data_IF_328390279119
#
_entry.id   IF_328390279119
#
_cell.length_a   1.000
_cell.length_b   1.000
_cell.length_c   1.000
_cell.angle_alpha   90.00
_cell.angle_beta   90.00
_cell.angle_gamma   90.00
#
_symmetry.space_group_name_H-M   'P 1'
#
loop_
_entity.id
_entity.type
_entity.pdbx_description
1 polymer ?
#
# COMPACT_ATOMS: atom_id res chain seq x y z
N UNK A 1 -25.17 -21.40 -11.86
CA UNK A 1 -25.19 -20.39 -10.78
C UNK A 1 -25.27 -19.34 -11.70
N UNK A 2 -26.65 -17.80 -11.31
CA UNK A 2 -26.49 -16.59 -11.69
C UNK A 2 -25.45 -15.68 -11.13
N UNK A 3 -24.50 -15.40 -11.96
CA UNK A 3 -23.47 -14.45 -11.05
C UNK A 3 -24.13 -13.31 -10.48
N UNK A 4 -24.80 -13.13 -9.87
CA UNK A 4 -25.54 -12.10 -9.47
C UNK A 4 -24.11 -10.53 -9.37
N UNK A 5 -24.34 -10.08 -10.25
CA UNK A 5 -23.05 -8.81 -9.69
C UNK A 5 -23.55 -8.23 -9.07
N UNK A 6 -22.67 -8.17 -7.90
CA UNK A 6 -23.20 -6.92 -6.34
C UNK A 6 -22.25 -5.92 -6.99
N UNK A 7 -23.11 -4.75 -7.55
CA UNK A 7 -22.25 -3.71 -8.21
C UNK A 7 -22.17 -2.82 -6.66
N UNK A 8 -21.12 -2.39 -6.23
CA UNK A 8 -20.92 -1.23 -5.37
C UNK A 8 -21.93 0.02 -6.03
N UNK A 9 -22.37 1.04 -4.70
CA UNK A 9 -23.30 2.08 -4.75
C UNK A 9 -22.22 3.33 -5.49
N UNK A 10 -22.93 4.09 -6.22
CA UNK A 10 -22.00 5.26 -6.49
C UNK A 10 -21.27 6.05 -5.13
N UNK A 11 -21.47 6.44 -4.00
CA UNK A 11 -21.11 6.70 -2.84
C UNK A 11 -19.65 5.73 -2.64
N UNK A 12 -19.69 4.60 -2.55
CA UNK A 12 -18.32 3.62 -2.56
C UNK A 12 -17.63 3.62 -3.60
N UNK A 13 -18.06 3.79 -4.60
CA UNK A 13 -17.14 4.04 -5.89
C UNK A 13 -16.36 5.28 -5.36
N UNK A 14 -16.95 6.66 -5.43
CA UNK A 14 -16.40 7.81 -4.85
C UNK A 14 -15.59 7.75 -4.24
N UNK A 15 -16.14 7.24 -2.89
CA UNK A 15 -14.93 7.18 -1.37
C UNK A 15 -13.75 6.32 -1.99
N UNK A 16 -14.04 4.86 -2.39
CA UNK A 16 -12.75 4.51 -2.83
C UNK A 16 -11.62 5.30 -4.03
N UNK A 17 -12.37 5.54 -4.52
CA UNK A 17 -11.35 6.26 -5.83
C UNK A 17 -10.74 7.39 -5.16
N UNK A 18 -11.32 8.59 -4.41
CA UNK A 18 -10.76 9.94 -3.97
C UNK A 18 -9.51 9.06 -2.41
N UNK A 19 -10.36 8.11 -2.13
CA UNK A 19 -9.10 7.08 -1.08
C UNK A 19 -7.93 6.71 -1.45
N UNK A 20 -8.15 6.09 -2.70
CA UNK A 20 -7.13 5.33 -3.67
C UNK A 20 -5.83 6.41 -4.24
N UNK A 21 -6.41 7.76 -4.74
CA UNK A 21 -5.51 8.35 -5.31
C UNK A 21 -5.03 8.70 -4.63
N UNK A 22 -5.79 9.70 -2.97
CA UNK A 22 -5.06 10.47 -1.93
C UNK A 22 -3.43 9.57 -1.66
N UNK A 23 -3.76 8.24 -1.19
CA UNK A 23 -2.80 6.83 -1.16
C UNK A 23 -1.69 7.16 -2.09
N UNK A 24 -2.02 6.70 -3.36
CA UNK A 24 -1.38 7.31 -4.25
C UNK A 24 0.10 8.61 -4.37
N UNK A 25 -1.18 9.22 -4.53
CA UNK A 25 -0.37 10.62 -4.31
C UNK A 25 0.48 11.00 -2.85
N UNK A 26 0.45 10.32 -2.23
CA UNK A 26 1.24 10.24 -0.77
C UNK A 26 2.25 9.58 -0.92
N UNK A 27 1.81 8.39 -1.66
CA UNK A 27 3.28 7.52 -1.94
C UNK A 27 4.15 7.94 -2.89
N UNK A 28 3.43 8.72 -4.17
CA UNK A 28 4.40 9.30 -4.50
C UNK A 28 5.26 10.26 -4.65
N UNK A 29 4.87 11.28 -3.63
CA UNK A 29 5.57 12.01 -3.31
C UNK A 29 6.97 12.00 -2.32
N UNK A 30 6.72 10.57 -1.60
CA UNK A 30 7.54 9.97 -0.46
C UNK A 30 8.54 9.08 -1.40
N UNK A 31 7.80 8.80 -2.55
CA UNK A 31 9.08 8.09 -3.98
C UNK A 31 10.13 9.38 -4.21
N UNK A 32 9.29 10.59 -4.50
CA UNK A 32 9.97 11.06 -5.31
C UNK A 32 10.90 12.14 -4.59
N UNK A 33 10.91 12.26 -2.72
CA UNK A 33 11.59 12.97 -2.40
C UNK A 33 12.95 12.15 -2.65
N UNK A 34 12.91 10.41 -1.98
CA UNK A 34 13.90 9.75 -2.25
C UNK A 34 14.81 9.76 -3.40
N UNK A 35 13.64 9.86 -4.64
CA UNK A 35 14.48 9.85 -5.87
C UNK A 35 15.62 10.88 -6.50
N UNK A 36 15.09 12.11 -5.54
CA UNK A 36 16.12 13.28 -5.44
C UNK A 36 17.36 12.80 -4.16
N UNK A 37 17.20 11.70 -3.05
CA UNK A 37 18.25 11.65 -1.92
C UNK A 37 18.72 10.73 -2.51
N UNK A 38 18.92 9.69 -3.27
CA UNK A 38 19.37 8.52 -3.29
C UNK A 38 19.45 8.06 -5.15
N UNK A 39 20.45 7.02 -5.11
CA UNK A 39 21.06 6.70 -6.73
C UNK A 39 19.97 5.96 -7.63
N UNK A 40 18.86 5.80 -7.01
CA UNK A 40 17.65 5.28 -7.43
C UNK A 40 16.41 5.74 -8.36
N UNK A 41 16.94 7.38 -8.73
CA UNK A 41 15.87 8.52 -8.91
C UNK A 41 15.13 8.45 -10.12
N UNK A 42 15.67 7.70 -11.22
CA UNK A 42 14.80 7.14 -12.34
C UNK A 42 13.83 6.07 -12.20
N UNK A 43 14.43 4.90 -11.70
CA UNK A 43 13.53 4.41 -11.48
C UNK A 43 12.43 4.21 -10.68
N UNK A 44 12.61 5.10 -9.26
CA UNK A 44 11.55 5.76 -8.43
C UNK A 44 10.95 6.52 -8.65
N UNK A 45 11.32 7.74 -9.92
CA UNK A 45 9.79 8.41 -10.63
C UNK A 45 8.89 7.67 -11.39
N UNK A 46 9.52 6.10 -11.96
CA UNK A 46 8.61 5.62 -12.88
C UNK A 46 7.52 4.45 -11.81
N UNK A 47 8.59 4.16 -10.41
CA UNK A 47 7.22 3.65 -9.27
C UNK A 47 6.27 4.56 -9.05
N UNK A 48 6.54 6.07 -8.97
CA UNK A 48 5.97 6.57 -8.57
C UNK A 48 4.43 7.18 -9.34
N UNK A 49 4.96 7.15 -10.56
CA UNK A 49 3.95 6.77 -11.86
C UNK A 49 2.88 5.65 -11.49
N UNK A 50 3.47 4.81 -11.16
CA UNK A 50 2.81 3.00 -11.53
C UNK A 50 2.27 2.81 -10.32
N UNK A 51 2.65 3.17 -8.87
CA UNK A 51 2.28 2.39 -7.91
C UNK A 51 0.98 1.97 -7.25
N UNK A 52 0.35 1.04 -7.69
CA UNK A 52 -0.56 0.40 -7.19
C UNK A 52 -1.76 0.86 -8.10
N UNK A 53 -1.21 1.15 -9.85
CA UNK A 53 -2.24 1.26 -10.83
C UNK A 53 -3.01 -0.14 -10.95
N UNK A 54 -2.48 -0.74 -10.75
CA UNK A 54 -3.37 -2.63 -10.64
C UNK A 54 -4.90 -2.67 -10.13
N UNK A 55 -4.78 -1.79 -9.14
CA UNK A 55 -6.07 -1.38 -8.28
C UNK A 55 -7.30 -0.60 -8.77
N UNK A 56 -7.17 0.08 -10.49
CA UNK A 56 -7.71 0.66 -11.44
C UNK A 56 -8.10 -0.51 -12.38
N UNK A 57 -8.20 -1.86 -12.51
CA UNK A 57 -8.01 -2.50 -13.18
C UNK A 57 -8.97 -3.62 -13.04
N UNK A 58 -9.63 -4.36 -14.15
CA UNK A 58 -11.12 -5.61 -13.76
C UNK A 58 -10.46 -6.29 -12.69
N UNK A 59 -9.32 -6.81 -12.41
CA UNK A 59 -8.94 -7.71 -11.20
C UNK A 59 -9.18 -7.19 -10.03
N UNK A 60 -8.68 -6.07 -9.48
CA UNK A 60 -8.95 -5.38 -8.55
C UNK A 60 -10.24 -4.25 -8.09
N UNK A 61 -10.27 -3.86 -8.98
CA UNK A 61 -11.48 -2.44 -8.94
C UNK A 61 -12.54 -2.36 -7.81
N UNK A 62 -13.24 -3.70 -8.49
CA UNK A 62 -14.96 -3.91 -7.63
C UNK A 62 -14.49 -4.42 -6.00
N UNK A 63 -13.62 -5.49 -6.50
CA UNK A 63 -13.78 -6.22 -4.87
C UNK A 63 -13.18 -4.89 -3.99
N UNK A 64 -12.24 -4.43 -4.37
CA UNK A 64 -11.12 -3.42 -3.58
C UNK A 64 -12.51 -2.10 -3.03
N UNK A 65 -13.51 -1.64 -3.58
CA UNK A 65 -14.40 -0.56 -3.53
C UNK A 65 -15.43 -1.74 -2.39
N UNK A 66 -15.35 -2.71 -2.28
CA UNK A 66 -16.19 -3.31 -1.37
C UNK A 66 -15.46 -3.40 -0.26
N UNK A 67 -13.79 -4.16 0.01
CA UNK A 67 -12.91 -3.87 0.86
C UNK A 67 -13.14 -2.24 1.59
N UNK A 68 -12.70 -1.42 1.02
CA UNK A 68 -13.12 0.18 0.97
C UNK A 68 -14.20 -0.02 2.31
N UNK A 69 -15.00 -0.37 1.32
CA UNK A 69 -16.19 0.02 2.64
C UNK A 69 -16.28 -1.05 3.66
N UNK A 70 -16.13 -1.81 3.75
CA UNK A 70 -15.82 -2.82 4.72
C UNK A 70 -15.48 -1.72 5.46
N UNK A 71 -13.71 -1.72 5.49
CA UNK A 71 -12.95 -0.90 6.32
C UNK A 71 -13.81 0.36 6.94
N UNK A 72 -14.31 0.89 5.83
CA UNK A 72 -14.65 2.18 6.39
C UNK A 72 -16.35 2.06 7.74
N UNK A 73 -16.66 0.95 7.36
CA UNK A 73 -17.82 0.73 7.95
C UNK A 73 -17.78 -0.16 9.21
N UNK A 74 -16.32 -0.87 9.83
CA UNK A 74 -16.12 -1.95 10.40
C UNK A 74 -16.36 -1.19 11.75
N UNK A 75 -16.55 -0.02 12.65
CA UNK A 75 -16.39 0.70 13.57
C UNK A 75 -17.76 1.63 13.56
N UNK A 76 -19.00 1.53 12.98
CA UNK A 76 -20.10 2.08 13.05
C UNK A 76 -21.12 1.36 13.43
N UNK A 77 -22.27 1.85 13.66
CA UNK A 77 -22.85 1.61 14.20
C UNK A 77 -23.84 0.31 13.36
N UNK A 78 -23.56 0.55 12.37
CA UNK A 78 -24.02 -0.50 11.07
C UNK A 78 -22.93 -0.91 10.35
N UNK A 79 -22.08 -1.95 10.95
CA UNK A 79 -21.05 -2.44 10.24
C UNK A 79 -21.62 -3.34 8.52
N UNK A 80 -20.85 -2.98 7.71
CA UNK A 80 -21.12 -3.98 6.50
C UNK A 80 -20.80 -5.07 6.60
N UNK A 81 -21.72 -6.05 6.08
CA UNK A 81 -21.61 -7.55 5.79
C UNK A 81 -21.78 -7.90 4.42
N UNK A 82 -20.65 -8.36 3.34
CA UNK A 82 -20.24 -9.03 2.22
C UNK A 82 -21.60 -9.44 1.47
N UNK A 83 -22.13 -9.53 0.88
CA UNK A 83 -23.13 -9.97 -0.21
C UNK A 83 -22.34 -10.97 -0.65
N UNK A 84 -23.17 -12.17 -0.75
CA UNK A 84 -22.58 -13.55 -1.03
C UNK A 84 -21.89 -13.29 -2.36
N UNK A 85 -20.45 -13.87 -2.32
CA UNK A 85 -19.48 -14.28 -3.33
C UNK A 85 -18.78 -13.27 -3.42
N UNK A 86 -18.50 -12.10 -2.57
CA UNK A 86 -18.31 -11.05 -2.23
C UNK A 86 -16.89 -10.88 -2.06
N UNK A 87 -16.78 -11.54 -0.35
CA UNK A 87 -15.74 -12.14 -0.17
C UNK A 87 -14.64 -13.11 -1.02
N UNK A 88 -14.81 -14.17 -1.08
CA UNK A 88 -14.11 -14.68 -2.19
C UNK A 88 -13.41 -13.90 -3.00
N UNK A 89 -14.10 -12.86 -3.96
CA UNK A 89 -13.30 -11.91 -4.92
C UNK A 89 -12.93 -10.82 -4.32
N UNK A 90 -12.78 -10.44 -2.87
CA UNK A 90 -11.85 -9.67 -2.40
C UNK A 90 -10.41 -10.43 -1.61
N UNK A 91 -10.44 -12.17 -2.08
CA UNK A 91 -9.49 -12.42 -1.23
C UNK A 91 -8.52 -12.70 -2.37
N UNK A 92 -9.08 -12.82 -3.61
CA UNK A 92 -8.74 -12.88 -5.13
C UNK A 92 -7.72 -12.09 -5.99
N UNK A 93 -8.48 -10.64 -5.30
CA UNK A 93 -8.19 -9.17 -5.45
C UNK A 93 -6.97 -8.84 -4.72
N UNK A 94 -7.10 -9.30 -3.50
CA UNK A 94 -5.96 -8.89 -2.31
C UNK A 94 -4.53 -9.79 -2.69
N UNK A 95 -4.71 -11.61 -2.78
CA UNK A 95 -3.94 -11.98 -3.96
C UNK A 95 -3.31 -11.09 -4.97
N UNK A 96 -4.23 -11.53 -5.89
CA UNK A 96 -3.52 -10.42 -7.28
C UNK A 96 -2.49 -9.53 -7.23
N UNK A 97 -2.98 -8.45 -6.40
CA UNK A 97 -2.40 -7.03 -5.72
C UNK A 97 -1.10 -7.73 -5.00
N UNK A 98 -1.13 -8.53 -4.49
CA UNK A 98 0.68 -8.73 -3.83
C UNK A 98 1.35 -9.67 -4.58
N UNK A 99 0.49 -10.17 -5.74
CA UNK A 99 1.17 -10.88 -6.89
C UNK A 99 1.89 -10.29 -8.00
N UNK A 100 1.49 -9.07 -8.34
CA UNK A 100 1.45 -8.30 -9.43
C UNK A 100 2.57 -6.90 -8.93
N UNK A 101 2.02 -6.43 -7.64
CA UNK A 101 3.30 -5.23 -7.02
C UNK A 101 4.80 -5.55 -6.61
N UNK A 102 5.79 -5.50 -6.89
CA UNK A 102 6.91 -5.77 -6.46
C UNK A 102 7.24 -5.08 -4.91
N UNK A 103 6.62 -4.01 -4.55
CA UNK A 103 6.56 -3.57 -3.26
C UNK A 103 5.99 -4.49 -1.98
N UNK A 104 5.34 -5.64 -2.53
CA UNK A 104 4.72 -6.68 -1.44
C UNK A 104 6.16 -7.50 -1.46
N UNK A 105 5.93 -7.97 -0.07
CA UNK A 105 7.24 -8.94 -0.19
C UNK A 105 6.23 -10.03 -0.64
N UNK A 106 5.18 -10.65 -0.62
CA UNK A 106 4.70 -11.71 -1.15
C UNK A 106 4.42 -12.08 -2.61
N UNK A 107 4.91 -10.98 -3.26
CA UNK A 107 5.78 -11.28 -4.83
C UNK A 107 6.56 -11.68 -5.19
N UNK A 108 7.53 -11.65 -4.29
CA UNK A 108 8.84 -12.78 -3.87
C UNK A 108 8.40 -14.15 -3.26
N UNK A 109 9.75 -15.00 -4.33
CA UNK A 109 9.61 -16.18 -3.79
C UNK A 109 10.48 -16.72 -2.08
N UNK A 110 11.55 -15.34 -1.98
CA UNK A 110 11.49 -14.78 -0.38
C UNK A 110 11.74 -13.22 -0.53
N UNK A 111 11.31 -12.83 0.93
CA UNK A 111 11.41 -10.78 1.00
C UNK A 111 12.98 -10.75 0.80
N UNK A 112 13.59 -11.45 0.99
CA UNK A 112 15.21 -11.00 0.70
C UNK A 112 15.86 -10.79 -0.41
N UNK A 113 14.71 -11.25 -1.57
CA UNK A 113 14.78 -11.06 -2.55
C UNK A 113 14.32 -9.75 -3.44
N UNK A 114 13.77 -8.91 -3.00
CA UNK A 114 13.58 -7.62 -2.55
C UNK A 114 14.37 -6.51 -2.81
N UNK A 115 14.63 -5.46 -4.03
CA UNK A 115 15.69 -5.07 -4.31
C UNK A 115 15.36 -4.18 -3.64
N UNK A 116 16.46 -2.95 -3.83
CA UNK A 116 16.69 -1.23 -2.91
C UNK A 116 15.56 -0.52 -3.13
N UNK A 117 15.32 -0.60 -4.21
CA UNK A 117 13.86 -0.16 -4.64
C UNK A 117 12.94 -0.56 -4.67
N UNK A 118 12.60 -1.85 -4.34
CA UNK A 118 11.30 -2.54 -3.75
C UNK A 118 11.07 -2.18 -2.32
N UNK A 119 12.05 -2.14 -1.43
CA UNK A 119 11.97 -1.65 -0.27
C UNK A 119 12.01 -0.54 0.33
N UNK A 120 12.43 0.78 -0.43
CA UNK A 120 12.26 2.17 -0.69
C UNK A 120 10.53 1.76 -0.74
N UNK A 121 9.97 1.33 -1.97
CA UNK A 121 8.69 1.73 -2.40
C UNK A 121 7.57 0.95 -1.21
N UNK A 122 8.11 -0.02 -0.81
CA UNK A 122 7.41 -0.56 0.82
C UNK A 122 7.48 0.65 2.12
N UNK A 123 8.27 0.96 2.19
CA UNK A 123 8.78 2.35 3.38
C UNK A 123 7.79 3.24 2.99
N UNK A 124 7.89 3.33 1.56
CA UNK A 124 6.71 4.67 0.95
C UNK A 124 5.13 4.34 1.15
N UNK A 125 4.75 3.48 0.84
CA UNK A 125 3.48 2.73 1.24
C UNK A 125 2.94 2.59 2.33
N UNK A 126 4.22 2.17 3.62
CA UNK A 126 3.79 2.12 5.09
C UNK A 126 3.54 3.57 5.60
N UNK A 127 4.63 4.55 5.03
CA UNK A 127 4.53 6.27 5.06
C UNK A 127 3.06 6.55 4.44
N UNK A 128 2.78 6.14 3.78
CA UNK A 128 1.58 7.18 3.29
C UNK A 128 0.34 6.50 4.22
N UNK A 129 0.11 5.40 4.34
CA UNK A 129 -0.72 5.01 5.57
C UNK A 129 -0.78 5.60 6.96
N UNK A 130 0.41 5.71 7.74
CA UNK A 130 0.81 6.60 8.85
C UNK A 130 0.41 7.78 8.73
N UNK A 131 0.86 8.05 7.91
CA UNK A 131 0.31 9.46 7.25
C UNK A 131 -1.70 9.71 6.95
N UNK A 132 -2.15 8.93 6.59
CA UNK A 132 -3.60 8.74 6.30
C UNK A 132 -4.22 8.23 7.82
N UNK A 133 -3.94 7.84 8.74
CA UNK A 133 -4.10 6.83 10.10
C UNK A 133 -3.55 8.48 11.00
N UNK A 134 -3.06 9.12 10.77
CA UNK A 134 -2.34 9.78 11.85
C UNK A 134 -1.52 9.46 12.80
N UNK A 135 -0.75 8.51 12.52
CA UNK A 135 -0.01 7.49 13.39
C UNK A 135 1.65 7.78 13.35
N UNK A 136 1.95 7.19 14.66
CA UNK A 136 3.81 7.62 14.53
C UNK A 136 4.17 8.75 13.68
N UNK A 137 3.61 9.62 13.99
CA UNK A 137 3.95 10.80 13.55
C UNK A 137 4.05 10.87 11.96
N UNK A 138 3.32 10.03 11.51
CA UNK A 138 3.72 10.20 9.79
C UNK A 138 4.52 9.30 8.85
N UNK A 139 5.23 8.46 10.06
CA UNK A 139 6.87 7.60 9.90
C UNK A 139 6.13 6.13 9.84
N UNK A 140 6.61 5.52 8.79
CA UNK A 140 6.75 4.23 8.46
C UNK A 140 7.19 3.10 9.87
N UNK A 141 8.32 3.54 10.87
CA UNK A 141 8.85 2.76 11.75
C UNK A 141 7.84 2.48 12.50
N UNK A 142 6.71 2.57 13.11
CA UNK A 142 5.96 1.63 13.95
C UNK A 142 5.05 0.50 13.31
N UNK A 143 5.14 0.78 11.58
CA UNK A 143 4.80 -0.18 10.67
C UNK A 143 5.73 -1.28 10.40
N UNK A 144 6.89 -0.85 10.34
CA UNK A 144 8.44 -1.96 9.92
C UNK A 144 8.39 -2.23 11.67
N UNK A 145 8.34 -2.01 12.99
CA UNK A 145 8.67 -2.60 14.78
C UNK A 145 7.35 -3.92 14.53
N UNK A 146 6.29 -3.62 13.94
CA UNK A 146 5.56 -4.89 13.90
C UNK A 146 5.88 -5.60 13.22
N UNK A 147 6.30 -5.40 11.94
CA UNK A 147 5.95 -6.29 10.60
C UNK A 147 7.82 -7.18 10.18
N UNK A 148 8.68 -6.31 10.68
CA UNK A 148 9.85 -6.68 9.79
C UNK A 148 10.40 -7.83 11.06
N UNK A 149 10.67 -8.86 10.83
CA UNK A 149 11.13 -9.94 11.17
C UNK A 149 10.05 -10.93 12.25
N UNK A 150 9.38 -10.47 12.12
CA UNK A 150 7.73 -11.14 12.33
C UNK A 150 7.01 -11.90 11.21
N UNK A 151 6.74 -10.76 10.47
CA UNK A 151 5.77 -11.05 9.38
C UNK A 151 6.44 -11.40 7.75
N UNK A 152 7.15 -10.13 7.78
CA UNK A 152 8.18 -10.18 6.83
C UNK A 152 10.02 -10.42 7.37
N UNK A 153 10.55 -11.44 6.77
CA UNK A 153 11.84 -12.35 7.53
C UNK A 153 12.52 -11.72 6.68
N UNK A 154 13.42 -10.80 6.84
CA UNK A 154 14.07 -10.02 6.12
C UNK A 154 15.25 -10.12 6.74
N UNK A 155 16.56 -10.05 5.96
CA UNK A 155 18.11 -10.93 6.71
C UNK A 155 18.38 -9.17 7.06
N UNK A 156 19.77 -9.33 7.86
CA UNK A 156 20.41 -8.40 8.52
C UNK A 156 20.43 -7.18 7.91
N UNK A 157 20.99 -7.31 6.63
CA UNK A 157 21.50 -6.13 5.53
C UNK A 157 20.18 -5.64 5.26
N UNK A 158 19.05 -6.23 4.70
CA UNK A 158 17.81 -5.48 3.96
C UNK A 158 17.20 -5.02 5.05
N UNK A 159 16.84 -5.69 6.74
CA UNK A 159 16.12 -4.73 7.75
C UNK A 159 17.03 -3.53 8.06
N UNK A 160 18.54 -3.37 7.91
CA UNK A 160 18.91 -2.29 8.39
C UNK A 160 18.66 -1.38 7.41
N UNK A 161 18.76 -1.55 6.44
CA UNK A 161 18.33 -0.75 4.95
C UNK A 161 16.88 -0.35 5.06
N UNK A 162 15.97 -1.25 5.67
CA UNK A 162 14.64 -0.19 5.56
C UNK A 162 14.98 0.94 6.42
N UNK A 163 15.30 0.30 7.90
CA UNK A 163 15.48 1.73 8.79
C UNK A 163 16.37 2.63 8.67
N UNK A 164 16.94 2.49 7.62
CA UNK A 164 18.00 3.71 7.03
C UNK A 164 17.29 4.48 6.27
N UNK A 165 16.42 3.83 5.15
CA UNK A 165 15.65 4.82 4.72
C UNK A 165 14.34 5.64 4.80
N UNK A 166 13.73 4.92 6.40
CA UNK A 166 12.78 5.33 6.54
C UNK A 166 13.49 6.31 8.07
N UNK A 167 14.74 6.72 8.05
CA UNK A 167 15.20 7.56 8.96
C UNK A 167 15.70 9.02 7.97
N UNK A 168 16.21 8.64 6.92
CA UNK A 168 16.53 9.30 5.49
C UNK A 168 14.95 10.45 4.93
N UNK A 169 13.89 9.32 4.76
CA UNK A 169 12.57 9.78 4.54
C UNK A 169 11.95 10.76 5.51
N UNK A 170 12.11 10.16 6.81
CA UNK A 170 11.13 11.10 7.92
C UNK A 170 12.12 12.61 7.69
N UNK A 171 13.78 12.93 7.78
CA UNK A 171 14.39 13.80 7.93
C UNK A 171 14.11 14.60 6.25
N UNK A 172 13.99 13.97 5.00
CA UNK A 172 13.23 14.74 3.71
C UNK A 172 11.68 15.51 3.99
N UNK A 173 11.15 14.99 4.21
CA UNK A 173 9.50 15.19 4.84
C UNK A 173 9.61 16.29 6.02
N UNK A 174 10.48 16.10 7.36
CA UNK A 174 10.59 17.58 7.75
C UNK A 174 11.04 18.46 7.51
N UNK A 175 12.25 18.20 6.31
CA UNK A 175 12.81 19.49 5.47
C UNK A 175 11.67 20.07 4.66
N UNK A 176 10.64 19.90 4.35
CA UNK A 176 9.72 20.02 3.33
C UNK A 176 8.66 20.91 4.12
N UNK A 177 8.49 21.13 5.24
CA UNK A 177 7.45 21.47 6.46
C UNK A 177 7.84 22.78 6.88
#
# INVERSE_FOLDING_TARGET
MQNVSHEPTPNMVAFYERRTREHIERVGRCLTLLAAATAYGDELCERARNHDASKFGPEERVPYIWLTEYHRRRRTEDPLQYPPGVAEQVERAVQHHLSVNRHHPEFHADPNEMTEVDLIEMVCDWTAMAQEFGQDGGSARGWADKTVGTRVMLNAEKRRFVYEVIELLDRQLAATR
#
